data_IF_575121411323
#
_entry.id   IF_575121411323
#
_cell.length_a   1.000
_cell.length_b   1.000
_cell.length_c   1.000
_cell.angle_alpha   90.00
_cell.angle_beta   90.00
_cell.angle_gamma   90.00
#
_symmetry.space_group_name_H-M   'P 1'
#
loop_
_entity.id
_entity.type
_entity.pdbx_description
1 polymer ?
#
# COMPACT_ATOMS: atom_id res chain seq x y z
N UNK A 1 -13.37 -13.47 57.83
CA UNK A 1 -13.80 -12.54 56.87
C UNK A 1 -15.27 -13.66 56.60
N UNK A 2 -16.41 -12.95 56.43
CA UNK A 2 -17.94 -13.45 56.33
C UNK A 2 -17.95 -14.09 54.77
N UNK A 3 -18.56 -15.13 54.61
CA UNK A 3 -18.53 -15.81 53.20
C UNK A 3 -18.84 -14.03 52.00
N UNK A 4 -20.23 -13.51 52.75
CA UNK A 4 -21.02 -12.69 51.94
C UNK A 4 -19.43 -11.68 51.33
N UNK A 5 -18.51 -11.42 52.45
CA UNK A 5 -17.78 -10.47 51.95
C UNK A 5 -16.54 -10.90 51.28
N UNK A 6 -16.24 -12.43 50.96
CA UNK A 6 -15.42 -12.62 50.06
C UNK A 6 -16.18 -12.65 48.51
N UNK A 7 -17.62 -13.36 48.87
CA UNK A 7 -18.38 -13.54 46.99
C UNK A 7 -18.01 -12.07 47.05
N UNK A 8 -18.48 -10.89 47.34
CA UNK A 8 -18.21 -9.55 47.13
C UNK A 8 -16.83 -8.96 46.95
N UNK A 9 -15.90 -9.50 47.34
CA UNK A 9 -14.17 -9.15 47.16
C UNK A 9 -14.20 -9.97 45.79
N UNK A 10 -14.78 -11.41 45.63
CA UNK A 10 -14.16 -11.49 44.38
C UNK A 10 -15.24 -11.13 43.02
N UNK A 11 -16.25 -10.81 43.20
CA UNK A 11 -17.16 -10.15 42.03
C UNK A 11 -16.72 -8.79 41.68
N UNK A 12 -16.24 -8.12 42.39
CA UNK A 12 -14.94 -6.78 42.57
C UNK A 12 -14.25 -6.70 41.43
N UNK A 13 -13.12 -7.95 41.85
CA UNK A 13 -12.22 -8.11 41.23
C UNK A 13 -12.05 -8.50 39.91
N UNK A 14 -13.29 -9.42 39.89
CA UNK A 14 -13.92 -9.85 38.24
C UNK A 14 -14.49 -8.55 37.76
N UNK A 15 -14.93 -8.01 38.24
CA UNK A 15 -16.16 -6.63 37.10
C UNK A 15 -15.28 -5.86 37.02
N UNK A 16 -13.73 -5.49 38.03
CA UNK A 16 -12.49 -4.40 37.28
C UNK A 16 -11.97 -5.37 36.67
N UNK A 17 -11.71 -6.31 36.61
CA UNK A 17 -10.87 -7.01 35.59
C UNK A 17 -11.40 -6.86 34.41
N UNK A 18 -12.46 -7.51 33.70
CA UNK A 18 -13.41 -7.31 32.77
C UNK A 18 -13.66 -5.78 32.46
N UNK A 19 -13.71 -4.76 32.61
CA UNK A 19 -13.78 -3.40 32.75
C UNK A 19 -12.19 -3.09 32.39
N UNK A 20 -11.31 -3.44 32.41
CA UNK A 20 -9.75 -2.93 32.43
C UNK A 20 -9.71 -3.76 30.95
N UNK A 21 -10.02 -4.84 30.65
CA UNK A 21 -10.13 -5.71 29.58
C UNK A 21 -10.79 -4.98 28.27
N UNK A 22 -11.80 -4.42 28.99
CA UNK A 22 -13.19 -4.23 27.82
C UNK A 22 -12.13 -2.97 27.76
N UNK A 23 -11.71 -2.12 28.36
CA UNK A 23 -10.77 -0.16 28.22
C UNK A 23 -9.56 -0.51 27.21
N UNK A 24 -8.94 -1.96 27.49
CA UNK A 24 -7.83 -2.69 26.47
C UNK A 24 -8.18 -2.82 25.18
N UNK A 25 -9.23 -3.26 25.25
CA UNK A 25 -9.93 -3.73 23.99
C UNK A 25 -10.34 -2.51 22.87
N UNK A 26 -10.78 -1.40 23.86
CA UNK A 26 -11.41 -0.73 22.98
C UNK A 26 -10.14 0.60 22.87
N UNK A 27 -9.41 0.95 23.69
CA UNK A 27 -8.14 1.38 23.24
C UNK A 27 -7.02 1.23 21.79
N UNK A 28 -7.12 -0.26 22.36
CA UNK A 28 -6.22 -0.94 21.02
C UNK A 28 -6.89 -1.49 20.09
N UNK A 29 -8.63 -1.39 19.59
CA UNK A 29 -9.42 -1.37 18.48
C UNK A 29 -8.54 -0.41 17.53
N UNK A 30 -8.92 -1.35 16.08
CA UNK A 30 -8.23 -0.65 15.26
C UNK A 30 -9.23 -0.19 14.08
N UNK A 31 -9.41 0.73 13.95
CA UNK A 31 -10.59 0.93 12.76
C UNK A 31 -9.35 0.81 11.80
N UNK A 32 -10.89 -0.39 10.68
CA UNK A 32 -9.71 -0.71 9.45
C UNK A 32 -11.23 0.23 8.40
N UNK A 33 -11.08 1.41 8.02
CA UNK A 33 -11.91 1.61 6.90
C UNK A 33 -11.59 1.76 5.69
N UNK A 34 -12.86 0.62 5.11
CA UNK A 34 -12.90 -0.21 4.16
C UNK A 34 -12.39 0.64 2.84
N UNK A 35 -12.31 0.67 1.85
CA UNK A 35 -11.97 1.09 0.76
C UNK A 35 -13.83 1.70 0.18
N UNK A 36 -13.54 3.01 -0.51
CA UNK A 36 -14.81 3.31 -0.87
C UNK A 36 -15.75 3.22 -1.98
N UNK A 37 -15.03 2.50 -2.65
CA UNK A 37 -15.33 2.09 -4.27
C UNK A 37 -13.78 0.59 -4.39
N UNK A 38 -14.95 -0.52 -5.13
CA UNK A 38 -13.49 -1.57 -5.34
C UNK A 38 -12.46 -1.00 -6.42
N UNK A 39 -11.57 -1.42 -5.85
CA UNK A 39 -10.57 -1.53 -7.17
C UNK A 39 -10.44 -1.52 -8.65
N UNK A 40 -11.58 -2.46 -8.87
CA UNK A 40 -11.97 -2.53 -10.32
C UNK A 40 -12.61 -1.22 -11.18
N UNK A 41 -12.87 -0.26 -9.99
CA UNK A 41 -13.58 1.03 -10.53
C UNK A 41 -12.62 1.87 -11.01
N UNK A 42 -11.22 1.68 -10.65
CA UNK A 42 -10.02 2.26 -11.03
C UNK A 42 -10.86 2.41 -13.05
N UNK A 43 -10.80 3.55 -13.47
CA UNK A 43 -11.20 3.58 -14.76
C UNK A 43 -10.24 3.13 -16.18
N UNK A 44 -10.64 2.44 -17.30
CA UNK A 44 -9.61 1.40 -18.07
C UNK A 44 -9.88 2.93 -18.84
N UNK A 45 -9.96 3.90 -18.76
CA UNK A 45 -9.44 5.12 -19.32
C UNK A 45 -8.67 6.30 -18.70
N UNK A 46 -7.33 6.63 -18.30
CA UNK A 46 -6.58 7.63 -17.84
C UNK A 46 -6.08 8.51 -18.60
N UNK A 47 -6.73 9.87 -18.94
CA UNK A 47 -6.48 10.84 -19.96
C UNK A 47 -5.64 10.28 -21.30
N UNK A 48 -4.31 10.23 -21.32
CA UNK A 48 -3.86 9.28 -22.71
C UNK A 48 -4.03 8.08 -22.64
N UNK A 49 -4.29 7.68 -21.81
CA UNK A 49 -3.81 5.92 -21.46
C UNK A 49 -4.98 5.11 -21.56
N UNK A 50 -5.17 4.09 -21.94
CA UNK A 50 -5.98 2.81 -22.75
C UNK A 50 -5.90 1.84 -22.00
N UNK A 51 -6.80 0.94 -21.18
CA UNK A 51 -6.10 0.07 -20.17
C UNK A 51 -6.86 -1.37 -19.97
N UNK A 52 -6.35 -2.41 -20.40
CA UNK A 52 -7.48 -3.48 -20.39
C UNK A 52 -6.97 -4.30 -19.20
N UNK A 53 -7.80 -4.97 -18.51
CA UNK A 53 -7.55 -6.44 -16.99
C UNK A 53 -6.82 -6.98 -18.03
N UNK A 54 -5.67 -7.37 -17.30
CA UNK A 54 -4.97 -9.47 -17.62
C UNK A 54 -4.89 -10.24 -16.69
N UNK A 55 -5.27 -11.33 -16.91
CA UNK A 55 -5.93 -12.36 -15.85
C UNK A 55 -4.34 -12.29 -14.75
N UNK A 56 -4.63 -13.18 -13.52
CA UNK A 56 -3.72 -13.32 -12.51
C UNK A 56 -3.26 -14.92 -12.77
N UNK A 57 -1.98 -15.06 -12.42
CA UNK A 57 -2.05 -16.61 -11.63
C UNK A 57 -2.36 -16.98 -10.39
N UNK A 58 -3.76 -17.44 -9.48
CA UNK A 58 -4.26 -17.22 -8.89
C UNK A 58 -2.89 -18.17 -7.59
N UNK A 59 -1.57 -18.77 -7.86
CA UNK A 59 -0.79 -18.61 -7.19
C UNK A 59 0.01 -17.26 -6.64
N UNK A 60 0.23 -16.40 -7.23
CA UNK A 60 0.39 -14.84 -7.22
C UNK A 60 -0.80 -14.31 -6.02
N UNK A 61 -2.14 -14.58 -6.66
CA UNK A 61 -3.12 -13.68 -6.29
C UNK A 61 -2.85 -14.29 -4.29
N UNK A 62 -2.81 -15.89 -4.34
CA UNK A 62 -2.65 -16.52 -2.94
C UNK A 62 -1.15 -16.11 -2.14
N UNK A 63 -0.33 -16.01 -3.00
CA UNK A 63 0.86 -15.53 -2.26
C UNK A 63 1.02 -14.30 -1.75
N UNK A 64 0.31 -13.25 -3.01
CA UNK A 64 0.55 -11.63 -2.30
C UNK A 64 -0.74 -11.38 -1.11
N UNK A 65 -1.36 -12.09 -0.85
CA UNK A 65 -2.35 -12.32 0.43
C UNK A 65 -3.29 -11.13 0.58
N UNK A 66 -3.44 -10.90 -0.20
CA UNK A 66 -4.50 -9.92 -0.93
C UNK A 66 -6.07 -9.97 -0.74
N UNK A 67 -6.85 -9.23 0.13
CA UNK A 67 -8.06 -9.11 -0.05
C UNK A 67 -9.25 -8.63 -1.18
N UNK A 68 -8.08 -7.98 -2.40
CA UNK A 68 -8.67 -7.41 -3.65
C UNK A 68 -7.59 -6.70 -4.50
N UNK A 69 -7.29 -6.61 -5.92
CA UNK A 69 -6.33 -6.25 -6.30
C UNK A 69 -6.61 -5.81 -7.73
N UNK A 70 -5.99 -5.47 -8.43
CA UNK A 70 -6.44 -4.60 -9.84
C UNK A 70 -4.62 -5.24 -10.24
N UNK A 71 -5.35 -6.05 -11.79
CA UNK A 71 -3.99 -6.54 -12.74
C UNK A 71 -4.31 -5.86 -14.09
N UNK A 72 -3.34 -4.52 -14.67
CA UNK A 72 -4.27 -3.67 -15.54
C UNK A 72 -2.96 -3.55 -16.51
N UNK A 73 -2.85 -3.68 -17.83
CA UNK A 73 -1.63 -2.85 -19.01
C UNK A 73 -2.28 -1.76 -19.44
N UNK A 74 -1.67 -0.61 -19.49
CA UNK A 74 -2.16 0.63 -20.01
C UNK A 74 -1.47 0.84 -21.54
N UNK A 75 -1.93 1.33 -22.21
CA UNK A 75 -0.89 1.97 -23.30
C UNK A 75 -1.31 3.12 -23.71
N UNK A 76 -0.40 3.87 -24.27
CA UNK A 76 -0.42 4.85 -24.62
C UNK A 76 -1.38 5.28 -26.00
N UNK A 77 -2.14 6.16 -25.65
CA UNK A 77 -2.46 6.57 -27.18
C UNK A 77 -1.73 7.57 -28.28
N UNK A 78 -0.58 8.61 -27.61
CA UNK A 78 -0.46 9.56 -28.01
C UNK A 78 0.58 9.02 -28.81
N UNK A 79 1.51 7.62 -27.88
CA UNK A 79 2.70 7.25 -28.06
C UNK A 79 2.60 5.68 -28.62
N UNK A 80 2.64 4.86 -29.40
CA UNK A 80 1.63 3.57 -29.61
C UNK A 80 3.16 2.68 -29.60
N UNK A 81 3.03 1.59 -28.70
CA UNK A 81 4.16 0.94 -27.95
C UNK A 81 4.38 1.35 -26.12
N UNK A 82 4.02 2.54 -25.99
CA UNK A 82 4.46 3.04 -24.56
C UNK A 82 3.16 2.23 -23.97
N UNK A 83 3.90 1.15 -23.19
CA UNK A 83 2.62 0.36 -22.34
C UNK A 83 3.75 0.68 -20.75
N UNK A 84 2.75 0.11 -19.68
CA UNK A 84 2.81 0.42 -18.60
C UNK A 84 1.88 -0.73 -18.12
N UNK A 85 2.07 -1.76 -16.63
CA UNK A 85 1.61 -2.43 -16.01
C UNK A 85 1.77 -2.05 -14.59
N UNK A 86 0.17 -2.47 -14.21
CA UNK A 86 -0.41 -1.54 -12.88
C UNK A 86 -0.79 -3.09 -12.02
N UNK A 87 -0.03 -2.96 -11.24
CA UNK A 87 -0.72 -3.86 -10.03
C UNK A 87 -0.75 -3.02 -8.74
N UNK A 88 -2.09 -3.00 -8.42
CA UNK A 88 -2.57 -2.71 -6.82
C UNK A 88 -2.91 -4.08 -6.07
N UNK A 89 -2.48 -4.29 -4.46
CA UNK A 89 -2.81 -4.97 -3.92
C UNK A 89 -3.42 -4.28 -2.87
N UNK A 90 -4.65 -4.62 -2.30
CA UNK A 90 -5.08 -4.05 -1.00
C UNK A 90 -5.25 -5.53 -0.38
N UNK A 91 -5.08 -5.36 1.39
CA UNK A 91 -5.56 -5.93 2.67
C UNK A 91 -6.07 -5.58 2.98
N UNK A 92 -7.69 -5.98 3.71
CA UNK A 92 -7.71 -5.80 4.85
C UNK A 92 -7.46 -5.50 6.26
N UNK A 93 -6.62 -6.56 6.46
CA UNK A 93 -5.94 -6.80 7.62
C UNK A 93 -4.64 -6.42 7.35
N UNK A 94 -3.99 -6.29 6.70
CA UNK A 94 -2.42 -5.54 6.35
C UNK A 94 -1.70 -6.38 5.74
N UNK A 95 -1.91 -7.99 5.61
CA UNK A 95 -0.97 -9.41 5.39
C UNK A 95 -0.26 -8.79 4.34
N UNK A 96 -0.77 -8.07 3.08
CA UNK A 96 -0.02 -7.81 1.94
C UNK A 96 1.26 -6.76 2.35
N UNK A 97 1.84 -6.21 3.47
CA UNK A 97 2.20 -5.26 4.11
C UNK A 97 3.95 -5.64 3.98
N UNK A 98 4.03 -7.32 3.75
CA UNK A 98 5.67 -7.87 3.67
C UNK A 98 5.49 -8.21 2.50
N UNK A 99 4.57 -7.66 1.47
CA UNK A 99 5.10 -8.19 0.31
C UNK A 99 5.28 -6.30 -0.36
N UNK A 100 6.46 -6.56 -0.87
CA UNK A 100 7.18 -4.96 -1.77
C UNK A 100 7.93 -5.09 -2.77
N UNK A 101 8.01 -5.00 -3.73
CA UNK A 101 9.54 -4.47 -4.68
C UNK A 101 10.45 -5.39 -3.59
N UNK A 102 10.89 -4.75 -3.48
CA UNK A 102 12.19 -4.97 -2.34
C UNK A 102 12.51 -6.59 -1.64
N UNK A 103 11.11 -7.74 -1.85
CA UNK A 103 10.95 -8.80 -1.02
C UNK A 103 10.41 -9.73 -2.51
N UNK A 104 9.84 -9.13 -3.15
CA UNK A 104 9.28 -10.51 -4.27
C UNK A 104 10.05 -10.29 -5.04
N UNK A 105 10.36 -8.75 -5.72
CA UNK A 105 11.74 -9.09 -6.81
C UNK A 105 12.69 -10.28 -6.44
N UNK A 106 13.87 -9.40 -5.19
CA UNK A 106 15.28 -10.30 -5.23
C UNK A 106 14.63 -12.23 -5.13
N UNK A 107 13.59 -12.58 -4.65
CA UNK A 107 13.12 -13.48 -4.43
C UNK A 107 12.56 -14.59 -6.03
N UNK A 108 12.27 -13.48 -7.34
CA UNK A 108 12.23 -13.78 -8.53
C UNK A 108 13.27 -13.95 -9.13
N UNK A 109 14.55 -13.74 -8.18
CA UNK A 109 16.03 -13.60 -9.50
C UNK A 109 15.94 -12.00 -9.97
N UNK A 110 15.56 -10.84 -9.54
CA UNK A 110 15.91 -9.69 -9.60
C UNK A 110 16.89 -9.28 -9.06
N UNK A 111 17.64 -8.40 -9.63
CA UNK A 111 18.68 -7.65 -8.72
C UNK A 111 18.16 -6.36 -9.44
N UNK A 112 18.50 -5.21 -7.82
CA UNK A 112 18.38 -4.19 -7.50
C UNK A 112 19.39 -2.88 -8.32
N UNK A 113 19.37 -1.96 -9.21
CA UNK A 113 20.22 -1.30 -9.77
C UNK A 113 19.90 0.14 -8.83
N UNK A 114 21.00 -0.09 -7.91
CA UNK A 114 20.95 1.08 -6.97
C UNK A 114 20.83 2.86 -7.48
N UNK A 115 22.03 2.59 -8.92
CA UNK A 115 22.29 3.87 -9.71
C UNK A 115 20.81 4.30 -10.07
N UNK A 116 20.09 3.61 -10.43
CA UNK A 116 18.72 4.01 -11.43
C UNK A 116 17.78 4.16 -10.36
N UNK A 117 17.68 3.50 -9.28
CA UNK A 117 16.77 4.16 -8.46
C UNK A 117 16.63 5.80 -7.72
N UNK A 118 15.11 6.26 -8.22
CA UNK A 118 15.28 7.66 -7.21
C UNK A 118 13.68 8.11 -6.89
N UNK A 119 13.82 9.16 -6.37
CA UNK A 119 12.17 9.84 -6.11
C UNK A 119 12.21 11.07 -7.11
N UNK A 120 11.10 10.44 -7.54
CA UNK A 120 10.38 11.32 -8.78
C UNK A 120 8.87 12.43 -8.29
N UNK A 121 9.06 13.20 -8.38
CA UNK A 121 7.80 14.26 -8.16
C UNK A 121 6.55 14.34 -8.74
N UNK A 122 5.59 13.83 -8.59
CA UNK A 122 4.66 13.95 -8.74
C UNK A 122 3.23 14.87 -8.87
N UNK A 123 3.02 15.87 -9.37
CA UNK A 123 2.13 16.83 -9.35
C UNK A 123 0.69 15.68 -8.95
N UNK A 124 -0.02 15.90 -7.63
CA UNK A 124 -1.84 15.45 -7.95
C UNK A 124 -2.17 16.99 -8.13
N UNK A 125 -3.09 16.33 -8.74
CA UNK A 125 -3.92 17.39 -9.83
C UNK A 125 -4.82 18.16 -8.75
N UNK A 126 -4.82 17.36 -7.22
CA UNK A 126 -5.24 18.10 -6.14
C UNK A 126 -4.35 19.44 -5.56
N UNK A 127 -4.74 20.53 -5.88
CA UNK A 127 -3.72 21.88 -4.83
C UNK A 127 -2.31 22.04 -4.57
N UNK A 128 -1.68 21.95 -6.64
CA UNK A 128 -0.99 21.88 -6.43
C UNK A 128 0.63 21.02 -5.70
N UNK A 129 -0.19 19.92 -4.91
CA UNK A 129 0.77 19.05 -3.80
C UNK A 129 1.46 18.19 -4.63
N UNK A 130 3.00 18.43 -4.95
CA UNK A 130 3.71 17.64 -5.16
C UNK A 130 4.21 16.26 -4.09
N UNK A 131 4.22 15.14 -4.81
CA UNK A 131 3.30 13.80 -4.00
C UNK A 131 5.28 13.34 -4.83
N UNK A 132 6.50 12.63 -3.79
CA UNK A 132 7.21 12.36 -4.59
C UNK A 132 7.45 10.81 -4.11
N UNK A 133 7.39 9.93 -5.80
CA UNK A 133 6.76 8.81 -5.60
C UNK A 133 8.38 7.92 -5.68
N UNK A 134 8.60 7.03 -4.95
CA UNK A 134 10.04 5.82 -5.36
C UNK A 134 9.99 5.19 -6.76
N UNK A 135 10.79 5.98 -7.69
CA UNK A 135 11.21 4.64 -8.48
C UNK A 135 12.21 3.89 -8.33
N UNK A 136 11.91 2.36 -8.09
CA UNK A 136 13.02 1.29 -8.03
C UNK A 136 13.29 0.65 -9.95
N UNK A 137 14.77 0.49 -9.87
CA UNK A 137 14.87 -0.37 -10.80
C UNK A 137 15.52 -1.48 -10.34
N UNK A 138 15.26 -2.68 -11.46
CA UNK A 138 15.71 -4.21 -11.09
C UNK A 138 15.82 -4.99 -12.16
N UNK A 139 16.68 -5.20 -12.38
CA UNK A 139 17.45 -6.36 -13.55
C UNK A 139 17.59 -7.38 -13.31
N UNK A 140 17.43 -8.33 -14.39
CA UNK A 140 17.49 -9.64 -14.74
C UNK A 140 17.87 -9.79 -15.80
N UNK A 141 18.99 -10.49 -15.93
CA UNK A 141 19.77 -10.75 -17.46
C UNK A 141 20.04 -9.07 -18.21
N UNK A 142 19.50 -8.93 -19.24
CA UNK A 142 20.01 -7.82 -20.40
C UNK A 142 18.48 -6.95 -19.94
N UNK A 143 17.51 -7.15 -19.60
CA UNK A 143 16.34 -6.84 -18.65
C UNK A 143 16.34 -5.61 -17.76
N UNK A 144 16.28 -5.02 -17.79
CA UNK A 144 15.78 -3.74 -16.78
C UNK A 144 14.25 -3.19 -16.91
N UNK A 145 13.88 -3.51 -15.97
CA UNK A 145 12.59 -3.31 -15.38
C UNK A 145 12.05 -2.28 -13.92
N UNK A 146 11.85 -0.82 -14.13
CA UNK A 146 11.74 0.35 -13.61
C UNK A 146 10.12 0.19 -13.21
N UNK A 147 10.15 0.90 -11.66
CA UNK A 147 9.14 0.45 -10.96
C UNK A 147 8.64 2.00 -9.99
N UNK A 148 7.52 2.52 -10.38
CA UNK A 148 6.88 3.17 -9.54
C UNK A 148 6.52 2.58 -7.95
N UNK A 149 6.74 3.21 -6.93
CA UNK A 149 6.03 2.23 -6.14
C UNK A 149 5.66 3.28 -4.67
N UNK A 150 4.57 3.18 -3.83
CA UNK A 150 4.39 3.83 -3.24
C UNK A 150 3.05 2.46 -2.19
N UNK A 151 2.87 3.32 -1.14
CA UNK A 151 1.62 2.66 0.12
C UNK A 151 0.82 3.13 0.44
N UNK A 152 -0.19 2.70 0.85
CA UNK A 152 -1.28 3.69 1.68
C UNK A 152 -1.29 1.92 3.15
N UNK A 153 -1.30 3.16 4.32
CA UNK A 153 -1.97 2.29 5.79
C UNK A 153 -3.03 2.45 6.29
N UNK A 154 -4.35 2.06 6.24
CA UNK A 154 -5.47 2.76 6.62
C UNK A 154 -5.84 2.09 8.03
N UNK A 155 -6.15 2.64 8.82
CA UNK A 155 -6.49 3.02 10.48
C UNK A 155 -5.51 2.56 10.53
N UNK A 156 -4.49 3.21 11.10
CA UNK A 156 -3.54 2.39 12.23
C UNK A 156 -3.57 2.03 13.46
N UNK A 157 -4.44 2.86 14.53
CA UNK A 157 -4.86 3.05 15.47
C UNK A 157 -4.12 4.34 16.05
N UNK A 158 -4.76 4.95 17.23
CA UNK A 158 -4.37 5.84 17.95
C UNK A 158 -3.31 6.10 18.46
N UNK A 159 -2.96 5.15 19.11
CA UNK A 159 -1.61 4.23 19.82
C UNK A 159 -0.21 4.39 18.75
N UNK A 160 -0.50 3.32 18.02
CA UNK A 160 0.36 3.14 17.24
C UNK A 160 0.91 4.07 16.09
N UNK A 161 -0.34 5.53 15.77
CA UNK A 161 -0.12 6.38 15.08
C UNK A 161 1.12 7.40 15.66
N UNK A 162 0.41 7.26 17.30
CA UNK A 162 1.55 7.72 17.94
C UNK A 162 2.92 7.18 17.71
N UNK A 163 3.44 6.16 17.97
CA UNK A 163 4.20 5.32 18.16
C UNK A 163 5.22 5.68 17.24
N UNK A 164 4.32 5.85 15.60
CA UNK A 164 5.45 6.00 14.73
C UNK A 164 5.46 7.36 14.27
N UNK A 165 4.90 8.18 14.98
CA UNK A 165 5.35 9.81 14.71
C UNK A 165 6.57 10.30 15.34
N UNK A 166 7.32 9.29 16.35
CA UNK A 166 8.63 9.52 16.74
C UNK A 166 9.74 8.58 15.66
N UNK A 167 10.76 9.38 15.61
CA UNK A 167 11.55 9.64 14.52
C UNK A 167 12.11 8.05 14.75
N UNK A 168 12.21 7.67 15.19
CA UNK A 168 12.90 5.96 16.08
C UNK A 168 12.52 4.84 14.95
N UNK A 169 11.41 4.60 14.82
CA UNK A 169 10.70 3.60 13.61
C UNK A 169 11.29 3.44 12.20
N UNK A 170 11.98 2.20 12.25
CA UNK A 170 12.36 1.90 10.62
C UNK A 170 11.07 0.63 10.16
N UNK A 171 11.31 0.84 8.72
CA UNK A 171 10.59 0.16 7.64
C UNK A 171 10.12 -0.96 8.07
N UNK A 172 11.36 -2.20 8.84
CA UNK A 172 10.79 -3.33 8.91
C UNK A 172 10.59 -3.33 10.51
N UNK A 173 10.04 -2.47 11.21
CA UNK A 173 9.27 -2.05 12.87
C UNK A 173 7.81 -2.30 11.88
N UNK A 174 6.99 -1.03 10.80
CA UNK A 174 6.38 -0.78 9.98
C UNK A 174 5.42 -1.78 10.14
N UNK A 175 5.49 -2.65 8.79
CA UNK A 175 5.08 -3.60 8.53
C UNK A 175 4.97 -5.31 9.77
N UNK A 176 5.98 -4.90 10.43
CA UNK A 176 5.66 -5.97 12.03
C UNK A 176 4.84 -5.21 12.86
N UNK A 177 4.56 -3.98 13.05
CA UNK A 177 3.50 -3.63 14.30
C UNK A 177 2.40 -2.86 13.42
N UNK A 178 2.40 -3.13 11.87
CA UNK A 178 1.09 -2.19 11.63
C UNK A 178 -0.67 -3.49 11.61
N UNK A 179 -1.22 -2.95 12.09
CA UNK A 179 -2.10 -4.20 12.46
C UNK A 179 -3.63 -3.34 11.44
N UNK A 180 -3.63 -2.30 10.92
CA UNK A 180 -4.24 -1.51 9.59
C UNK A 180 -4.80 -2.23 8.05
N UNK A 181 -4.99 -1.85 7.81
CA UNK A 181 -5.47 -2.40 6.01
C UNK A 181 -4.20 -1.77 5.68
N UNK A 182 -3.75 -2.76 4.28
CA UNK A 182 -2.58 -2.25 3.83
C UNK A 182 -2.96 -2.20 1.87
N UNK A 183 -2.43 -1.17 1.96
CA UNK A 183 -2.72 -0.97 -0.56
C UNK A 183 -1.02 -0.47 -0.88
N UNK A 184 -0.43 -1.74 -1.71
CA UNK A 184 0.55 -1.48 -2.17
C UNK A 184 -0.16 -1.25 -3.80
N UNK A 185 1.02 0.07 -4.21
CA UNK A 185 0.71 0.62 -6.20
C UNK A 185 1.98 0.52 -6.21
N UNK A 186 1.84 -0.51 -7.44
CA UNK A 186 3.21 -0.90 -8.00
C UNK A 186 2.83 -0.63 -9.63
N UNK A 187 3.94 0.67 -10.59
CA UNK A 187 3.43 0.51 -12.22
C UNK A 187 4.70 0.50 -12.05
N UNK A 188 5.14 -0.56 -13.57
CA UNK A 188 6.07 -1.57 -13.55
C UNK A 188 6.33 -0.40 -15.59
N UNK A 189 7.35 -0.02 -15.78
CA UNK A 189 7.74 0.32 -17.06
C UNK A 189 8.76 0.02 -17.64
N UNK A 190 9.54 -0.65 -19.17
CA UNK A 190 10.48 -1.22 -19.17
C UNK A 190 11.68 -0.05 -19.37
N UNK A 191 12.76 -0.35 -18.62
CA UNK A 191 13.24 0.81 -18.27
C UNK A 191 13.96 1.38 -19.39
N UNK A 192 14.25 0.44 -20.57
CA UNK A 192 15.12 1.43 -21.92
C UNK A 192 13.93 2.23 -22.65
N UNK A 193 12.47 2.03 -22.11
CA UNK A 193 11.46 3.11 -22.95
C UNK A 193 11.32 3.76 -22.11
N UNK A 194 11.61 4.22 -20.52
CA UNK A 194 11.60 5.74 -20.08
C UNK A 194 12.59 5.70 -19.02
N UNK A 195 13.89 6.35 -20.19
CA UNK A 195 15.08 6.30 -19.15
C UNK A 195 15.48 7.50 -18.39
N UNK A 196 14.61 8.72 -18.17
CA UNK A 196 13.74 9.77 -17.15
C UNK A 196 12.65 9.33 -16.56
N UNK A 197 12.15 8.38 -16.58
CA UNK A 197 11.09 8.04 -15.69
C UNK A 197 9.77 9.34 -15.93
N UNK A 198 9.68 9.51 -17.33
CA UNK A 198 8.56 10.40 -17.97
C UNK A 198 7.07 10.04 -17.71
N UNK A 199 7.26 8.26 -17.92
CA UNK A 199 6.26 7.80 -18.65
C UNK A 199 5.37 7.05 -17.48
N UNK A 200 6.16 6.73 -16.38
CA UNK A 200 5.99 6.61 -14.74
C UNK A 200 5.05 7.45 -13.94
N UNK A 201 5.80 9.13 -14.43
CA UNK A 201 6.01 9.98 -13.85
C UNK A 201 3.92 10.60 -14.47
N UNK A 202 3.95 10.53 -15.71
CA UNK A 202 2.63 10.87 -16.39
C UNK A 202 1.42 10.03 -15.94
N UNK A 203 2.15 8.75 -16.25
CA UNK A 203 1.21 7.68 -15.71
C UNK A 203 0.66 7.83 -14.20
N UNK A 204 1.54 7.96 -12.95
CA UNK A 204 1.29 8.06 -11.78
C UNK A 204 0.34 9.35 -11.24
N UNK A 205 0.53 10.55 -11.85
CA UNK A 205 -0.45 11.43 -11.79
C UNK A 205 -1.83 11.14 -12.26
N UNK A 206 -2.18 10.56 -13.39
CA UNK A 206 -3.45 10.02 -13.58
C UNK A 206 -4.32 9.39 -13.11
N UNK A 207 -3.39 8.36 -12.19
CA UNK A 207 -3.83 7.48 -11.57
C UNK A 207 -3.90 7.50 -10.21
N UNK A 208 -3.34 8.66 -9.72
CA UNK A 208 -2.98 9.46 -7.59
C UNK A 208 -4.58 9.43 -8.20
N UNK A 209 -4.88 10.68 -9.24
CA UNK A 209 -6.19 11.44 -9.56
C UNK A 209 -7.69 10.58 -9.11
N UNK A 210 -7.14 9.54 -10.30
CA UNK A 210 -8.24 8.35 -10.20
C UNK A 210 -8.45 7.81 -9.39
N UNK A 211 -7.36 7.61 -8.27
CA UNK A 211 -7.47 6.17 -7.04
C UNK A 211 -8.26 7.30 -5.98
N UNK A 212 -8.24 8.84 -5.99
CA UNK A 212 -8.81 9.13 -4.79
C UNK A 212 -9.99 9.37 -4.40
N UNK A 213 -10.63 8.78 -5.21
CA UNK A 213 -12.27 8.60 -5.10
C UNK A 213 -13.11 6.74 -4.51
N UNK A 214 -11.79 6.16 -4.46
CA UNK A 214 -11.53 5.04 -4.11
C UNK A 214 -10.97 4.38 -2.59
N UNK A 215 -10.11 5.90 -2.33
CA UNK A 215 -9.12 6.32 -1.05
C UNK A 215 -9.92 6.51 0.34
N UNK A 216 -10.06 5.61 1.53
CA UNK A 216 -10.12 6.56 2.34
C UNK A 216 -9.81 7.75 2.81
N UNK A 217 -10.66 8.67 3.25
CA UNK A 217 -10.20 10.08 3.46
C UNK A 217 -9.24 9.42 4.88
N UNK A 218 -9.08 9.43 5.81
CA UNK A 218 -8.41 8.98 7.05
C UNK A 218 -7.39 8.18 6.21
N UNK A 219 -6.34 8.21 6.16
CA UNK A 219 -4.87 7.53 5.53
C UNK A 219 -3.62 8.29 5.94
N UNK A 220 -2.91 7.32 5.84
CA UNK A 220 -1.17 7.96 5.86
C UNK A 220 -0.94 7.02 4.77
N UNK A 221 0.28 7.94 3.42
CA UNK A 221 0.48 7.56 3.05
C UNK A 221 2.08 8.18 2.52
N UNK A 222 2.53 6.87 2.44
CA UNK A 222 3.74 6.29 1.89
C UNK A 222 4.80 6.28 0.41
N UNK A 223 5.08 7.44 -0.19
CA UNK A 223 5.73 7.78 -0.73
C UNK A 223 7.48 7.23 -1.45
N UNK A 224 7.85 6.97 -0.16
CA UNK A 224 9.08 6.56 -0.18
C UNK A 224 9.21 5.66 0.60
N UNK A 225 10.07 4.20 0.06
CA UNK A 225 10.16 2.79 1.28
C UNK A 225 11.17 3.44 2.03
#
# INVERSE_FOLDING_TARGET
MSPIRRVALCGMILTCGYAAQAGLESLTKIERPPLRAPLGTVPTELGDWVGHDEPVDPEIVEKAQTTEFLNRVYESRSRPGRRVWLWINYSRFGTNLRHSPEICLPSGGWSKVESECRVLPVSSGAGDRTIPIMRLAYAQGELVQEIGFWYYIFGEGRLEHFVRSLPITSRSSHGRTTRGSGMTVEVFCPGASDPDGATLQDFARALLVAMEPILPAMRAEYFIP
#
